data_IF_067872508235
#
_entry.id   IF_067872508235
#
_cell.length_a   1.000
_cell.length_b   1.000
_cell.length_c   1.000
_cell.angle_alpha   90.00
_cell.angle_beta   90.00
_cell.angle_gamma   90.00
#
_symmetry.space_group_name_H-M   'P 1'
#
loop_
_entity.id
_entity.type
_entity.pdbx_description
1 polymer ?
#
# COMPACT_ATOMS: atom_id res chain seq x y z
N UNK A 1 13.06 5.27 24.12
CA UNK A 1 11.68 4.43 24.21
C UNK A 1 10.62 4.87 22.77
N UNK A 2 10.65 6.25 22.36
CA UNK A 2 9.25 6.93 21.69
C UNK A 2 10.50 6.49 20.40
N UNK A 3 11.75 6.05 19.84
CA UNK A 3 12.47 5.76 18.59
C UNK A 3 12.34 4.11 18.61
N UNK A 4 12.45 3.95 19.43
CA UNK A 4 11.74 2.02 19.35
C UNK A 4 10.74 1.84 18.86
N UNK A 5 9.51 2.89 19.51
CA UNK A 5 8.22 2.15 19.10
C UNK A 5 7.95 2.77 17.36
N UNK A 6 8.28 4.05 16.94
CA UNK A 6 8.57 4.23 15.49
C UNK A 6 9.68 3.13 14.79
N UNK A 7 10.47 2.90 15.12
CA UNK A 7 11.09 1.53 14.64
C UNK A 7 10.74 -0.05 14.06
N UNK A 8 9.46 -0.11 15.45
CA UNK A 8 9.13 -1.33 15.22
C UNK A 8 7.89 -2.09 14.11
N UNK A 9 7.40 0.16 14.38
CA UNK A 9 5.75 -0.17 13.57
C UNK A 9 6.28 0.19 12.61
N UNK A 10 7.72 0.85 11.75
CA UNK A 10 7.55 1.34 10.51
C UNK A 10 8.20 -0.31 9.91
N UNK A 11 9.02 -1.22 11.03
CA UNK A 11 8.96 -2.95 10.57
C UNK A 11 8.02 -3.10 10.19
N UNK A 12 7.14 -3.25 11.02
CA UNK A 12 5.77 -4.17 10.50
C UNK A 12 5.16 -3.38 9.40
N UNK A 13 5.32 -2.35 9.30
CA UNK A 13 4.83 -1.77 7.86
C UNK A 13 5.15 -1.68 6.59
N UNK A 14 6.57 -2.65 6.83
CA UNK A 14 7.24 -2.69 5.22
C UNK A 14 7.41 -4.54 5.16
N UNK A 15 7.02 -4.95 6.45
CA UNK A 15 7.29 -6.86 6.44
C UNK A 15 5.98 -6.80 5.65
N UNK A 16 4.40 -6.67 5.99
CA UNK A 16 3.36 -6.93 5.81
C UNK A 16 2.96 -7.11 4.22
N UNK A 17 3.92 -5.81 3.11
CA UNK A 17 3.59 -5.83 1.87
C UNK A 17 4.33 -6.87 1.28
N UNK A 18 5.76 -7.15 2.09
CA UNK A 18 6.27 -8.48 1.32
C UNK A 18 5.67 -10.18 1.59
N UNK A 19 5.15 -9.97 3.02
CA UNK A 19 4.72 -11.35 3.25
C UNK A 19 2.99 -11.18 1.85
N UNK A 20 2.52 -10.45 1.68
CA UNK A 20 1.40 -10.43 0.89
C UNK A 20 2.03 -10.37 -1.00
N UNK A 21 3.14 -10.17 -1.35
CA UNK A 21 4.03 -10.66 -2.42
C UNK A 21 4.12 -11.68 -2.40
N UNK A 22 4.48 -12.45 -1.52
CA UNK A 22 5.03 -13.69 -1.11
C UNK A 22 3.52 -14.65 -1.34
N UNK A 23 2.92 -14.50 -0.75
CA UNK A 23 1.69 -14.87 -0.60
C UNK A 23 1.00 -15.37 -2.18
N UNK A 24 1.27 -14.24 -2.97
CA UNK A 24 1.00 -13.34 -4.03
C UNK A 24 1.73 -14.38 -5.16
N UNK A 25 2.94 -14.97 -5.07
CA UNK A 25 3.45 -15.56 -5.70
C UNK A 25 2.88 -16.84 -5.93
N UNK A 26 2.59 -17.42 -4.63
CA UNK A 26 2.31 -18.91 -4.32
C UNK A 26 1.13 -19.22 -5.32
N UNK A 27 -0.17 -18.56 -5.19
CA UNK A 27 -1.61 -18.27 -5.48
C UNK A 27 -1.25 -18.11 -7.18
N UNK A 28 -0.34 -17.16 -7.78
CA UNK A 28 -0.91 -17.08 -8.92
C UNK A 28 0.08 -17.91 -9.49
N UNK A 29 1.12 -19.12 -9.20
CA UNK A 29 1.87 -20.49 -9.66
C UNK A 29 0.65 -21.49 -9.99
N UNK A 30 -0.10 -20.81 -8.36
CA UNK A 30 -1.22 -22.51 -8.76
C UNK A 30 -1.99 -22.13 -9.91
N UNK A 31 -2.50 -20.96 -9.90
CA UNK A 31 -3.46 -20.66 -10.90
C UNK A 31 -3.19 -20.67 -12.29
N UNK A 32 -1.92 -20.68 -12.22
CA UNK A 32 -1.42 -20.69 -13.67
C UNK A 32 -0.56 -21.98 -13.98
N UNK A 33 -0.66 -23.13 -13.01
CA UNK A 33 -0.73 -24.64 -13.23
C UNK A 33 -1.48 -24.87 -14.10
N UNK A 34 -1.31 -26.06 -15.45
CA UNK A 34 -1.48 -27.01 -16.66
C UNK A 34 -2.55 -28.32 -15.25
N UNK A 35 -1.74 -28.58 -14.52
CA UNK A 35 -2.44 -30.06 -13.73
C UNK A 35 -3.37 -29.69 -12.98
N UNK A 36 -3.68 -28.60 -12.30
CA UNK A 36 -4.50 -27.92 -11.57
C UNK A 36 -5.86 -27.83 -12.52
N UNK A 37 -7.20 -28.16 -11.54
CA UNK A 37 -7.96 -28.20 -12.13
C UNK A 37 -9.34 -27.13 -12.11
N UNK A 38 -9.46 -26.67 -13.27
CA UNK A 38 -10.10 -24.93 -13.55
C UNK A 38 -10.50 -24.25 -12.34
N UNK A 39 -11.58 -24.98 -11.59
CA UNK A 39 -12.21 -24.43 -10.52
C UNK A 39 -10.85 -24.31 -9.92
N UNK A 40 -10.18 -24.92 -9.17
CA UNK A 40 -9.29 -24.96 -8.18
C UNK A 40 -7.88 -24.05 -8.41
N UNK A 41 -7.97 -23.45 -9.78
CA UNK A 41 -7.23 -22.24 -10.71
C UNK A 41 -7.73 -21.03 -10.51
N UNK A 42 -9.20 -21.35 -10.79
CA UNK A 42 -10.23 -20.35 -10.30
C UNK A 42 -10.28 -19.62 -9.05
N UNK A 43 -10.70 -20.61 -8.06
CA UNK A 43 -10.62 -20.27 -6.69
C UNK A 43 -8.99 -19.60 -5.90
N UNK A 44 -7.79 -19.84 -6.45
CA UNK A 44 -6.42 -19.79 -6.01
C UNK A 44 -6.54 -18.10 -6.41
N UNK A 45 -6.89 -17.94 -7.85
CA UNK A 45 -7.18 -16.36 -8.54
C UNK A 45 -8.04 -15.39 -7.92
N UNK A 46 -8.96 -15.69 -7.01
CA UNK A 46 -10.22 -15.65 -6.60
C UNK A 46 -9.35 -14.80 -4.89
N UNK A 47 -9.10 -15.77 -4.12
CA UNK A 47 -8.16 -15.74 -3.40
C UNK A 47 -6.99 -14.41 -3.24
N UNK A 48 -6.29 -14.45 -4.33
CA UNK A 48 -5.38 -13.77 -4.63
C UNK A 48 -5.62 -12.20 -4.77
N UNK A 49 -6.48 -12.45 -5.67
CA UNK A 49 -7.45 -10.78 -5.61
C UNK A 49 -8.12 -10.41 -4.02
N UNK A 50 -8.50 -11.16 -3.39
CA UNK A 50 -9.08 -10.51 -2.33
C UNK A 50 -7.98 -10.39 -1.16
N UNK A 51 -6.39 -11.25 -1.17
CA UNK A 51 -5.23 -10.81 -0.49
C UNK A 51 -5.01 -9.99 -0.98
N UNK A 52 -4.62 -9.38 -2.08
CA UNK A 52 -4.30 -7.74 -2.64
C UNK A 52 -5.14 -6.92 -2.14
N UNK A 53 -6.35 -6.80 -2.13
CA UNK A 53 -7.58 -5.74 -1.97
C UNK A 53 -7.04 -5.13 -0.67
N UNK A 54 -7.27 -6.57 0.45
CA UNK A 54 -7.00 -6.20 1.92
C UNK A 54 -5.42 -5.64 2.26
N UNK A 55 -4.39 -6.21 1.31
CA UNK A 55 -3.22 -5.47 1.36
C UNK A 55 -3.29 -4.03 1.05
N UNK A 56 -3.96 -3.93 0.34
CA UNK A 56 -3.81 -2.31 -0.16
C UNK A 56 -4.77 -1.37 0.68
N UNK A 57 -5.99 -2.30 1.19
CA UNK A 57 -6.53 -1.60 2.56
C UNK A 57 -5.75 -1.49 3.52
N UNK A 58 -5.02 -2.39 4.37
CA UNK A 58 -4.12 -2.20 5.07
C UNK A 58 -3.18 -1.04 5.47
N UNK A 59 -2.32 -0.83 3.68
CA UNK A 59 -1.10 -0.47 3.39
C UNK A 59 -2.28 1.41 3.87
N UNK A 60 -2.93 1.53 2.94
CA UNK A 60 -4.05 3.07 3.59
C UNK A 60 -4.42 3.19 4.42
N UNK A 61 -4.67 2.05 5.41
CA UNK A 61 -5.08 2.44 6.61
C UNK A 61 -3.66 3.02 7.49
N UNK A 62 -2.72 2.19 7.54
CA UNK A 62 -1.32 2.66 8.28
C UNK A 62 -0.99 4.12 7.88
N UNK A 63 -0.64 4.41 6.24
CA UNK A 63 -0.75 5.22 5.75
C UNK A 63 -1.45 6.69 6.34
N UNK A 64 -2.90 6.25 6.18
CA UNK A 64 -3.53 7.37 7.43
C UNK A 64 -3.01 7.54 8.55
N UNK A 65 -3.11 6.85 9.14
CA UNK A 65 -2.39 6.70 10.56
C UNK A 65 -1.21 7.16 10.56
N UNK A 66 -0.46 7.08 9.97
CA UNK A 66 0.79 8.20 9.95
C UNK A 66 0.65 9.89 9.66
N UNK A 67 -0.36 9.94 8.98
CA UNK A 67 -0.26 11.14 9.08
C UNK A 67 -1.60 12.07 9.73
N UNK A 68 -1.98 11.20 10.55
CA UNK A 68 -2.82 11.72 11.68
C UNK A 68 -1.57 12.45 12.85
N UNK A 69 -0.88 11.12 12.75
CA UNK A 69 0.27 11.35 14.08
C UNK A 69 1.20 12.51 13.84
N UNK A 70 1.42 12.12 12.69
CA UNK A 70 2.26 13.38 12.11
C UNK A 70 1.79 14.56 12.68
N UNK A 71 0.70 14.91 12.24
CA UNK A 71 -0.84 16.16 12.40
C UNK A 71 -0.61 16.27 14.10
N UNK A 72 -0.79 15.40 14.56
CA UNK A 72 -0.98 15.73 16.18
C UNK A 72 0.49 16.01 16.84
N UNK A 73 1.53 15.25 16.40
CA UNK A 73 2.50 15.41 16.64
C UNK A 73 3.19 16.74 16.70
N UNK A 74 3.17 17.81 15.58
CA UNK A 74 3.25 19.27 15.00
C UNK A 74 2.00 19.75 15.91
N UNK A 75 0.93 19.40 16.20
CA UNK A 75 -0.08 20.41 17.13
C UNK A 75 0.88 20.68 18.33
N UNK A 76 1.37 19.61 18.93
CA UNK A 76 1.95 19.51 20.19
C UNK A 76 3.07 19.95 20.17
N UNK A 77 4.54 20.36 19.00
CA UNK A 77 5.65 20.99 18.88
C UNK A 77 4.69 22.33 19.05
N UNK A 78 4.00 23.07 18.16
CA UNK A 78 3.30 24.16 18.12
C UNK A 78 3.01 24.88 19.80
N UNK A 79 2.29 24.03 20.17
CA UNK A 79 1.90 24.23 21.56
C UNK A 79 3.27 24.57 22.62
N UNK A 80 4.00 23.61 22.50
CA UNK A 80 5.24 23.77 23.06
C UNK A 80 6.34 24.24 22.95
N UNK A 81 6.34 25.12 21.87
CA UNK A 81 7.31 25.84 21.02
C UNK A 81 8.88 25.25 20.94
N UNK A 82 8.83 24.14 20.58
CA UNK A 82 9.81 23.21 20.39
C UNK A 82 10.77 23.58 19.14
N UNK A 83 11.72 23.54 18.86
CA UNK A 83 12.02 23.25 17.73
C UNK A 83 11.35 22.13 16.50
N UNK A 84 11.36 21.81 15.73
CA UNK A 84 10.21 21.03 14.98
C UNK A 84 11.11 19.72 14.80
N UNK A 85 11.27 19.00 15.80
CA UNK A 85 11.56 17.31 15.57
C UNK A 85 10.97 16.61 14.67
N UNK A 86 10.14 17.04 14.29
CA UNK A 86 8.72 15.92 13.25
C UNK A 86 9.46 16.95 11.84
N UNK A 87 10.03 17.60 11.82
CA UNK A 87 10.07 18.74 10.16
C UNK A 87 11.64 18.49 9.51
N UNK A 88 12.71 17.39 10.57
CA UNK A 88 13.85 17.62 9.61
C UNK A 88 14.11 16.96 8.42
N UNK A 89 12.77 16.95 7.77
CA UNK A 89 13.12 16.85 6.47
C UNK A 89 12.76 17.87 5.95
N UNK A 90 14.03 18.69 5.88
CA UNK A 90 13.71 19.93 4.25
C UNK A 90 13.06 19.78 2.88
N UNK A 91 13.17 18.45 2.70
CA UNK A 91 12.17 17.93 1.64
C UNK A 91 10.59 17.89 1.63
N UNK A 92 9.75 18.07 2.20
CA UNK A 92 8.40 18.00 2.58
C UNK A 92 7.78 19.18 3.47
N UNK A 93 7.35 19.88 2.61
CA UNK A 93 6.27 20.69 3.13
C UNK A 93 5.05 19.93 3.38
N UNK A 94 4.68 20.01 4.53
CA UNK A 94 3.59 19.38 4.98
C UNK A 94 2.43 20.88 5.19
N UNK A 95 1.76 20.17 4.24
CA UNK A 95 0.14 20.30 4.08
C UNK A 95 -0.87 20.24 5.03
N UNK A 96 -2.17 20.69 5.54
CA UNK A 96 -3.12 19.96 6.49
C UNK A 96 -3.48 18.50 5.61
N UNK A 97 -3.67 17.94 6.80
CA UNK A 97 -3.94 16.35 6.80
C UNK A 97 -5.93 16.78 6.22
N UNK A 98 -5.84 15.93 5.23
CA UNK A 98 -7.37 15.71 4.81
C UNK A 98 -8.19 15.07 5.23
N UNK A 99 -9.34 15.64 5.48
CA UNK A 99 -10.68 15.47 6.59
C UNK A 99 -10.99 13.91 6.23
N UNK A 100 -11.09 13.15 7.02
CA UNK A 100 -11.85 11.83 7.27
C UNK A 100 -12.93 11.77 6.32
N UNK A 101 -12.76 10.82 4.95
CA UNK A 101 -14.06 10.77 4.07
C UNK A 101 -13.87 11.76 2.62
N UNK A 102 -12.62 12.00 2.31
CA UNK A 102 -12.09 13.07 1.55
C UNK A 102 -11.40 11.63 0.63
N UNK A 103 -11.45 12.00 -0.56
CA UNK A 103 -10.49 11.32 -1.60
C UNK A 103 -8.96 11.50 -1.54
N UNK A 104 -8.09 10.87 -0.99
CA UNK A 104 -6.90 11.54 -1.56
C UNK A 104 -5.84 11.81 -2.45
N UNK A 105 -6.20 12.73 -2.58
CA UNK A 105 -5.09 13.60 -3.64
C UNK A 105 -3.75 13.66 -3.93
N UNK A 106 -3.46 13.07 -5.01
CA UNK A 106 -1.43 12.82 -5.20
C UNK A 106 -0.39 14.09 -4.55
N UNK A 107 -1.32 15.10 -4.28
CA UNK A 107 -0.52 15.99 -3.69
C UNK A 107 -0.53 16.17 -2.15
N UNK A 108 -1.56 14.87 -1.63
CA UNK A 108 -1.37 15.12 -0.37
C UNK A 108 -0.43 13.99 0.27
N UNK A 109 0.43 13.77 -0.24
CA UNK A 109 1.25 12.80 -0.28
C UNK A 109 2.96 13.47 -0.19
N UNK A 110 2.94 14.26 -0.75
CA UNK A 110 4.30 15.55 -0.37
C UNK A 110 4.67 15.40 -1.87
N UNK A 111 3.82 15.09 -2.83
CA UNK A 111 4.74 15.25 -4.19
C UNK A 111 4.96 16.43 -4.85
N UNK A 112 4.94 17.71 -4.25
CA UNK A 112 5.65 18.55 -4.96
C UNK A 112 7.19 19.40 -4.22
N UNK A 113 8.25 18.67 -4.44
CA UNK A 113 9.48 19.06 -4.33
C UNK A 113 10.32 18.79 -5.71
N UNK A 114 10.76 19.88 -6.10
CA UNK A 114 11.69 20.13 -7.86
C UNK A 114 12.93 19.81 -7.54
N UNK A 115 13.42 19.31 -6.56
CA UNK A 115 14.74 19.41 -6.38
C UNK A 115 15.65 17.66 -5.88
N UNK A 116 14.45 16.81 -6.35
CA UNK A 116 14.87 15.06 -6.13
C UNK A 116 14.54 14.67 -7.83
N UNK A 117 15.26 13.38 -8.65
CA UNK A 117 14.98 13.22 -9.94
C UNK A 117 13.63 12.20 -9.47
N UNK A 118 12.97 12.68 -10.18
CA UNK A 118 11.63 12.22 -10.42
C UNK A 118 11.19 10.51 -10.01
N UNK A 119 12.23 9.86 -9.89
CA UNK A 119 12.07 8.36 -9.76
C UNK A 119 11.91 8.21 -8.18
N UNK A 120 12.21 9.18 -7.53
CA UNK A 120 12.51 9.37 -6.07
C UNK A 120 11.20 10.44 -4.92
N UNK A 121 10.64 11.27 -6.43
CA UNK A 121 9.98 12.32 -6.17
C UNK A 121 8.29 11.62 -5.83
N UNK A 122 8.02 10.17 -6.42
CA UNK A 122 7.03 9.24 -6.20
C UNK A 122 7.02 8.74 -4.69
N UNK A 123 5.92 8.98 -3.83
CA UNK A 123 5.79 7.96 -2.12
C UNK A 123 6.14 6.42 -3.11
N UNK A 124 6.54 5.76 -1.88
CA UNK A 124 6.59 4.67 -2.03
C UNK A 124 5.66 3.60 -1.97
N UNK A 125 4.68 4.37 -1.10
CA UNK A 125 2.73 3.90 -0.90
C UNK A 125 2.19 3.99 -2.43
N UNK A 126 2.67 5.34 -2.90
CA UNK A 126 1.57 5.17 -4.77
C UNK A 126 2.58 4.07 -5.13
N UNK A 127 3.52 4.16 -5.70
CA UNK A 127 4.71 2.92 -6.14
C UNK A 127 3.66 1.16 -5.47
N UNK A 128 3.46 1.38 -4.62
CA UNK A 128 2.78 0.29 -4.09
C UNK A 128 1.46 -0.28 -4.61
N UNK A 129 0.87 0.77 -4.42
CA UNK A 129 -0.28 0.28 -4.58
C UNK A 129 -0.36 0.30 -6.03
N UNK A 130 0.33 1.09 -6.94
CA UNK A 130 0.50 0.57 -8.71
C UNK A 130 0.41 -0.89 -9.21
N UNK A 131 1.89 -1.40 -7.69
CA UNK A 131 2.16 -2.77 -8.38
C UNK A 131 0.70 -3.57 -8.05
N UNK A 132 0.69 -3.53 -6.61
CA UNK A 132 -0.71 -4.52 -6.10
C UNK A 132 -1.78 -4.41 -7.26
N UNK A 133 -2.24 -3.19 -7.95
CA UNK A 133 -3.36 -2.92 -8.54
C UNK A 133 -3.24 -3.88 -10.10
N UNK A 134 -1.81 -3.80 -10.71
CA UNK A 134 -1.92 -4.91 -11.50
C UNK A 134 -2.03 -5.98 -11.35
N UNK A 135 -1.69 -6.71 -10.16
CA UNK A 135 -1.63 -8.17 -9.61
C UNK A 135 -3.27 -8.41 -9.13
N UNK A 136 -4.08 -7.21 -8.59
CA UNK A 136 -5.72 -7.41 -9.19
C UNK A 136 -6.12 -7.77 -10.39
N UNK A 137 -5.87 -6.96 -11.00
CA UNK A 137 -6.02 -6.95 -12.47
C UNK A 137 -6.04 -8.28 -12.95
N UNK A 138 -4.44 -8.97 -13.15
CA UNK A 138 -4.45 -10.00 -13.70
C UNK A 138 -4.68 -11.30 -12.98
N UNK A 139 -5.34 -11.14 -11.42
CA UNK A 139 -5.80 -12.78 -10.78
C UNK A 139 -7.10 -12.71 -11.04
N UNK A 140 -7.90 -11.26 -11.53
CA UNK A 140 -9.20 -11.50 -11.81
C UNK A 140 -9.12 -11.72 -13.24
N UNK A 141 -8.59 -11.57 -13.88
CA UNK A 141 -8.38 -11.68 -15.64
C UNK A 141 -8.31 -13.42 -15.93
N UNK A 142 -7.34 -14.12 -15.02
CA UNK A 142 -7.11 -15.46 -14.49
C UNK A 142 -8.28 -15.99 -14.46
N UNK A 143 -9.05 -15.12 -13.16
CA UNK A 143 -10.07 -16.11 -12.94
C UNK A 143 -11.52 -16.12 -13.58
N UNK A 144 -11.59 -14.65 -14.23
CA UNK A 144 -12.59 -15.19 -15.63
C UNK A 144 -11.96 -15.89 -16.41
N UNK A 145 -10.76 -15.98 -17.14
CA UNK A 145 -10.79 -16.66 -18.59
C UNK A 145 -10.68 -18.50 -17.77
N UNK A 146 -10.49 -18.71 -16.62
CA UNK A 146 -10.66 -20.10 -16.04
C UNK A 146 -11.98 -20.46 -16.20
N UNK A 147 -12.79 -19.59 -15.65
CA UNK A 147 -14.57 -19.68 -15.27
C UNK A 147 -15.20 -20.11 -16.79
N UNK A 148 -14.74 -19.04 -17.86
CA UNK A 148 -15.18 -19.62 -19.32
C UNK A 148 -14.86 -20.91 -19.20
N UNK A 149 -13.66 -21.19 -19.21
CA UNK A 149 -13.13 -23.07 -19.72
C UNK A 149 -13.75 -23.73 -19.48
N UNK A 150 -14.57 -23.58 -18.50
CA UNK A 150 -15.14 -24.53 -17.12
C UNK A 150 -17.13 -24.48 -18.08
N UNK A 151 -17.30 -23.82 -18.40
CA UNK A 151 -18.83 -23.39 -19.38
C UNK A 151 -18.77 -24.27 -20.49
N UNK A 152 -17.43 -24.91 -21.18
CA UNK A 152 -17.12 -25.18 -22.68
C UNK A 152 -16.49 -26.52 -22.58
N UNK A 153 -16.57 -27.45 -21.79
CA UNK A 153 -16.28 -28.59 -21.40
C UNK A 153 -17.39 -29.45 -20.74
#
# INVERSE_FOLDING_TARGET
MLTARFLAHDELLWQTPVLALTAQSFLMTISLSRDVANLAAATAAALGTILILMSMHLLGRHRFLELIEKHKLRQLEEALQIEPLSTHSWAWQYRPTPKLGSAFKRRDYGLENPRYLWIFSVPSYVIWQIGLSFFAVANTAICIFRLSQMGQA
#
